data_IF_054224215857
#
_entry.id   IF_054224215857
#
_cell.length_a   1.000
_cell.length_b   1.000
_cell.length_c   1.000
_cell.angle_alpha   90.00
_cell.angle_beta   90.00
_cell.angle_gamma   90.00
#
_symmetry.space_group_name_H-M   'P 1'
#
loop_
_entity.id
_entity.type
_entity.pdbx_description
1 polymer ?
#
# COMPACT_ATOMS: atom_id res chain seq x y z
N UNK A 1 -15.05 14.53 12.05
CA UNK A 1 -14.43 14.71 10.92
C UNK A 1 -13.63 13.59 10.51
N UNK A 2 -13.85 13.22 8.86
CA UNK A 2 -12.96 12.32 8.65
C UNK A 2 -11.80 12.49 8.18
N UNK A 3 -10.78 11.84 8.71
CA UNK A 3 -9.69 11.70 8.39
C UNK A 3 -8.88 11.72 6.69
N UNK A 4 -8.42 12.00 6.45
CA UNK A 4 -7.84 11.77 5.36
C UNK A 4 -8.07 10.30 4.44
N UNK A 5 -8.01 10.06 3.42
CA UNK A 5 -7.70 8.25 3.06
C UNK A 5 -6.93 8.39 1.99
N UNK A 6 -5.91 7.23 2.01
CA UNK A 6 -4.81 6.87 1.74
C UNK A 6 -4.77 5.32 1.57
N UNK A 7 -3.78 5.30 -0.02
CA UNK A 7 -2.96 3.95 0.13
C UNK A 7 -1.70 3.98 0.35
N UNK A 8 -1.58 2.60 0.93
CA UNK A 8 -0.18 2.38 1.83
C UNK A 8 0.17 1.17 1.05
N UNK A 9 1.79 1.86 0.29
CA UNK A 9 2.37 0.37 -0.15
C UNK A 9 2.76 -0.65 1.18
N UNK A 10 3.26 -1.57 0.50
CA UNK A 10 3.92 -2.92 1.75
C UNK A 10 4.87 -1.96 2.59
N UNK A 11 5.89 -1.44 2.31
CA UNK A 11 7.28 -1.29 3.05
C UNK A 11 6.70 -0.40 4.23
N UNK A 12 5.95 0.87 4.06
CA UNK A 12 5.67 1.18 5.51
C UNK A 12 4.55 0.81 6.07
N UNK A 13 3.85 -0.27 5.90
CA UNK A 13 2.86 -0.98 6.93
C UNK A 13 4.08 -1.89 7.85
N UNK A 14 5.16 -2.37 6.84
CA UNK A 14 6.36 -3.25 7.97
C UNK A 14 7.02 -2.33 8.76
N UNK A 15 7.33 -1.19 8.63
CA UNK A 15 8.26 0.10 8.89
C UNK A 15 6.95 -0.10 10.38
N UNK A 16 6.00 0.26 10.27
CA UNK A 16 4.81 0.60 11.48
C UNK A 16 4.86 -0.51 12.33
N UNK A 17 4.69 -2.31 11.67
CA UNK A 17 5.07 -3.36 12.55
C UNK A 17 6.11 -3.51 13.23
N UNK A 18 7.26 -2.69 12.63
CA UNK A 18 8.43 -2.97 13.35
C UNK A 18 8.25 -2.14 14.54
N UNK A 19 7.76 -1.03 14.68
CA UNK A 19 7.95 0.07 16.16
C UNK A 19 8.27 1.27 15.36
N UNK A 20 8.35 1.66 13.76
CA UNK A 20 8.64 3.33 13.62
C UNK A 20 7.41 4.11 13.96
N UNK A 21 8.27 5.32 14.97
CA UNK A 21 7.67 6.08 15.04
C UNK A 21 6.83 6.91 14.00
N UNK A 22 7.70 7.36 13.03
CA UNK A 22 7.41 7.92 11.86
C UNK A 22 6.27 7.89 10.85
N UNK A 23 6.79 6.30 10.60
CA UNK A 23 5.55 5.63 10.15
C UNK A 23 4.22 5.85 10.98
N UNK A 24 3.82 5.22 12.17
CA UNK A 24 3.11 5.32 13.16
C UNK A 24 2.48 6.78 13.31
N UNK A 25 3.24 8.11 12.81
CA UNK A 25 2.96 9.36 13.03
C UNK A 25 1.96 9.60 11.93
N UNK A 26 3.30 9.15 10.77
CA UNK A 26 1.96 9.72 9.18
C UNK A 26 0.58 8.88 8.76
N UNK A 27 0.50 7.81 9.75
CA UNK A 27 -0.40 7.42 9.62
C UNK A 27 -1.59 7.40 10.45
N UNK A 28 -1.52 7.58 11.73
CA UNK A 28 -1.97 8.16 12.67
C UNK A 28 -3.22 8.89 11.95
N UNK A 29 -4.95 8.79 12.57
CA UNK A 29 -5.69 9.41 12.17
C UNK A 29 -6.07 9.47 10.88
N UNK A 30 -5.87 8.66 10.06
CA UNK A 30 -6.13 8.34 8.46
C UNK A 30 -6.75 7.13 8.10
N UNK A 31 -7.73 7.39 7.16
CA UNK A 31 -8.23 5.97 6.67
C UNK A 31 -7.40 5.36 5.69
N UNK A 32 -6.75 4.01 6.26
CA UNK A 32 -5.61 3.61 5.57
C UNK A 32 -6.53 2.59 4.93
N UNK A 33 -6.25 2.58 3.18
CA UNK A 33 -6.30 1.14 2.40
C UNK A 33 -4.86 0.78 2.15
N UNK A 34 -5.31 -0.69 1.77
CA UNK A 34 -4.25 -1.74 1.03
C UNK A 34 -4.62 -2.13 -0.24
N UNK A 35 -3.75 -2.35 -0.92
CA UNK A 35 -4.07 -4.03 -1.90
C UNK A 35 -4.13 -4.92 -1.41
N UNK A 36 -4.67 -5.84 -2.20
CA UNK A 36 -4.88 -7.11 -1.84
C UNK A 36 -3.10 -8.02 -1.92
N UNK A 37 -2.87 -7.25 -3.08
CA UNK A 37 -1.06 -7.09 -2.66
C UNK A 37 -0.18 -6.89 -1.90
N UNK A 38 -0.81 -6.00 -0.98
CA UNK A 38 0.16 -5.43 0.21
C UNK A 38 -0.17 -6.58 1.31
N UNK A 39 -1.63 -7.05 0.87
CA UNK A 39 -1.73 -8.17 1.92
C UNK A 39 -0.73 -9.49 2.33
N UNK A 40 -0.87 -9.76 0.79
CA UNK A 40 -0.43 -11.34 0.80
C UNK A 40 1.11 -11.11 1.48
N UNK A 41 1.62 -9.49 0.69
CA UNK A 41 3.31 -9.42 1.00
C UNK A 41 3.43 -9.55 2.40
N UNK A 42 2.46 -8.73 3.46
CA UNK A 42 2.68 -8.96 4.76
C UNK A 42 2.98 -10.56 5.25
N UNK A 43 2.87 -11.36 4.33
CA UNK A 43 3.29 -12.68 4.90
C UNK A 43 3.76 -13.52 4.12
N UNK A 44 4.56 -12.90 3.29
CA UNK A 44 5.78 -13.43 2.55
C UNK A 44 7.12 -13.43 3.48
N UNK A 45 7.19 -13.54 4.57
CA UNK A 45 8.61 -13.09 4.97
C UNK A 45 8.37 -15.10 5.71
N UNK A 46 9.38 -15.87 5.57
CA UNK A 46 9.40 -16.97 5.64
C UNK A 46 9.56 -17.26 7.15
N UNK A 47 9.15 -18.41 8.52
CA UNK A 47 9.40 -18.44 9.77
C UNK A 47 8.81 -17.18 10.83
N UNK A 48 7.25 -16.89 9.98
CA UNK A 48 6.22 -15.96 10.71
C UNK A 48 6.29 -16.51 12.14
N UNK A 49 6.63 -15.97 13.55
CA UNK A 49 6.01 -16.41 14.51
C UNK A 49 4.58 -16.41 14.66
N UNK A 50 3.63 -17.15 15.51
CA UNK A 50 2.76 -16.63 15.99
C UNK A 50 1.97 -15.61 16.45
N UNK A 51 2.76 -15.17 16.87
CA UNK A 51 2.44 -13.57 17.61
C UNK A 51 3.03 -12.45 16.36
N UNK A 52 3.40 -12.38 15.26
CA UNK A 52 3.86 -12.12 14.42
C UNK A 52 2.92 -12.13 13.35
N UNK A 53 2.32 -13.17 13.04
CA UNK A 53 1.04 -13.83 12.16
C UNK A 53 -0.18 -12.47 12.97
N UNK A 54 -0.36 -12.98 14.05
CA UNK A 54 -1.62 -12.13 15.07
C UNK A 54 -1.17 -10.69 15.07
N UNK A 55 -0.05 -9.88 14.91
CA UNK A 55 0.22 -8.31 14.78
C UNK A 55 -0.42 -8.33 12.68
N UNK A 56 -0.06 -8.83 12.41
CA UNK A 56 -0.28 -8.52 10.81
C UNK A 56 -1.80 -8.66 10.50
N UNK A 57 -2.62 -9.49 11.04
CA UNK A 57 -3.79 -9.97 11.10
C UNK A 57 -4.67 -8.60 11.84
N UNK A 58 -4.22 -8.34 12.63
CA UNK A 58 -4.69 -7.23 14.18
C UNK A 58 -4.53 -5.64 12.43
N UNK A 59 -3.44 -5.60 11.82
CA UNK A 59 -3.08 -4.51 11.57
C UNK A 59 -3.94 -4.64 9.81
N UNK A 60 -4.12 -5.48 9.80
CA UNK A 60 -5.14 -5.92 8.18
C UNK A 60 -6.26 -5.62 8.59
N UNK A 61 -7.13 -6.16 9.60
CA UNK A 61 -8.96 -5.85 10.19
C UNK A 61 -8.40 -3.97 10.64
N UNK A 62 -7.54 -3.02 10.73
CA UNK A 62 -7.56 -1.62 11.14
C UNK A 62 -7.79 -0.58 9.82
N UNK A 63 -7.05 -1.64 8.35
CA UNK A 63 -7.62 -1.05 7.02
C UNK A 63 -8.75 -1.86 6.17
N UNK A 64 -8.42 -0.79 5.00
CA UNK A 64 -9.66 -1.68 3.90
C UNK A 64 -8.84 -1.97 3.04
N UNK A 65 -9.27 -2.89 2.79
CA UNK A 65 -8.49 -4.34 1.68
C UNK A 65 -8.93 -3.55 0.21
N UNK A 66 -8.39 -3.43 -0.36
CA UNK A 66 -8.93 -2.99 -1.79
C UNK A 66 -8.97 -4.32 -3.26
N UNK A 67 -9.66 -5.11 -3.14
CA UNK A 67 -9.39 -6.54 -3.86
C UNK A 67 -9.12 -5.94 -5.20
N UNK A 68 -9.24 -7.10 -6.15
CA UNK A 68 -8.43 -6.61 -7.26
C UNK A 68 -9.46 -7.12 -8.41
N UNK A 69 -9.72 -5.55 -8.33
CA UNK A 69 -11.06 -5.83 -9.49
C UNK A 69 -11.20 -5.64 -10.82
N UNK A 70 -12.15 -5.52 -11.60
CA UNK A 70 -11.60 -5.49 -13.18
C UNK A 70 -11.45 -3.99 -13.37
N UNK A 71 -11.76 -2.95 -12.60
CA UNK A 71 -11.43 -1.60 -12.84
C UNK A 71 -9.81 -1.55 -12.49
N UNK A 72 -9.28 -2.27 -11.00
CA UNK A 72 -7.95 -1.96 -11.01
C UNK A 72 -7.38 -2.76 -11.94
N UNK A 73 -7.45 -3.83 -12.19
CA UNK A 73 -6.96 -4.88 -13.33
C UNK A 73 -7.07 -4.19 -14.65
N UNK A 74 -7.69 -3.67 -15.05
CA UNK A 74 -7.59 -2.66 -16.30
C UNK A 74 -6.45 -1.40 -16.50
N UNK A 75 -6.43 -0.58 -15.32
CA UNK A 75 -5.74 0.50 -14.68
C UNK A 75 -3.90 -0.46 -14.62
N UNK A 76 -3.68 -1.69 -14.01
CA UNK A 76 -2.80 -2.15 -14.01
C UNK A 76 -2.45 -2.28 -15.32
N UNK A 77 -2.87 -3.15 -16.65
CA UNK A 77 -2.51 -3.68 -17.44
C UNK A 77 -2.46 -2.35 -18.67
N UNK A 78 -2.55 -0.98 -18.23
CA UNK A 78 -2.66 0.45 -19.09
C UNK A 78 -0.72 0.80 -18.20
N UNK A 79 -0.64 0.53 -17.07
CA UNK A 79 0.60 0.47 -16.59
C UNK A 79 1.34 -0.06 -17.10
N UNK A 80 1.55 -1.06 -17.00
CA UNK A 80 2.43 -2.67 -17.27
C UNK A 80 2.76 -2.38 -18.95
N UNK A 81 1.82 -1.57 -19.89
CA UNK A 81 2.29 -1.32 -21.16
C UNK A 81 2.90 -0.23 -21.22
N UNK A 82 3.05 0.70 -20.78
CA UNK A 82 3.37 2.49 -20.83
C UNK A 82 4.49 2.85 -19.78
N UNK A 83 4.56 1.62 -18.65
CA UNK A 83 5.37 2.57 -17.54
C UNK A 83 6.31 1.51 -17.21
N UNK A 84 7.65 1.45 -17.06
CA UNK A 84 8.78 0.38 -16.55
C UNK A 84 8.12 0.11 -14.93
N UNK A 85 7.28 -0.18 -14.91
CA UNK A 85 7.03 -0.93 -13.00
C UNK A 85 7.02 -2.37 -13.20
N UNK A 86 7.25 -2.49 -11.74
CA UNK A 86 6.82 -4.44 -11.56
C UNK A 86 5.00 -4.71 -11.38
N UNK A 87 5.10 -5.94 -11.53
CA UNK A 87 3.75 -6.44 -11.49
C UNK A 87 3.18 -5.69 -10.00
N UNK A 88 3.79 -6.17 -8.81
CA UNK A 88 3.01 -6.28 -7.77
C UNK A 88 3.28 -4.32 -7.40
N UNK A 89 3.44 -3.77 -8.02
CA UNK A 89 4.04 -2.02 -7.82
C UNK A 89 2.78 -1.31 -8.74
N UNK A 90 2.75 -2.32 -9.69
CA UNK A 90 1.95 -1.88 -10.79
C UNK A 90 0.23 -1.66 -10.11
N UNK A 91 -0.27 -2.77 -9.46
CA UNK A 91 -1.43 -3.20 -8.90
C UNK A 91 -1.78 -2.27 -7.77
N UNK A 92 -0.66 -1.77 -6.54
CA UNK A 92 -0.85 -0.93 -6.01
C UNK A 92 -1.01 0.81 -6.38
N UNK A 93 0.14 1.11 -7.57
CA UNK A 93 -0.33 2.04 -8.06
C UNK A 93 -1.97 2.37 -8.49
N UNK A 94 -2.36 0.89 -9.70
CA UNK A 94 -3.25 1.21 -10.28
C UNK A 94 -4.52 1.29 -8.82
N UNK A 95 -4.47 0.77 -7.83
CA UNK A 95 -5.12 0.14 -6.62
C UNK A 95 -5.75 1.97 -6.00
N UNK A 96 -4.11 2.77 -6.41
CA UNK A 96 -4.39 4.39 -5.41
C UNK A 96 -5.11 5.08 -6.84
N UNK A 97 -5.02 5.06 -8.16
CA UNK A 97 -5.58 5.89 -8.86
C UNK A 97 -6.70 5.54 -9.28
N UNK A 98 -7.64 4.24 -8.87
CA UNK A 98 -8.73 3.54 -9.07
C UNK A 98 -9.32 4.12 -7.96
N UNK A 99 -9.10 4.38 -6.75
CA UNK A 99 -9.91 5.03 -6.02
C UNK A 99 -9.39 6.49 -5.71
N UNK A 100 -8.48 7.09 -6.57
CA UNK A 100 -8.71 8.53 -6.58
C UNK A 100 -7.78 8.52 -4.84
N UNK A 101 -7.41 7.98 -4.22
CA UNK A 101 -6.13 8.47 -3.15
C UNK A 101 -4.81 8.44 -3.28
N UNK A 102 -4.15 9.30 -2.76
CA UNK A 102 -2.99 9.57 -2.63
C UNK A 102 -2.05 7.87 -2.19
N UNK A 103 -1.10 7.83 -2.81
CA UNK A 103 -0.38 6.74 -2.20
C UNK A 103 1.13 6.76 -1.29
N UNK A 104 1.45 5.96 -0.30
CA UNK A 104 2.13 6.59 1.09
C UNK A 104 3.36 5.16 0.31
N UNK A 105 4.58 5.94 -0.37
CA UNK A 105 5.61 5.12 -0.38
C UNK A 105 6.90 5.42 0.49
N UNK A 106 7.90 4.68 0.50
CA UNK A 106 9.12 5.07 0.22
C UNK A 106 10.31 5.13 -0.91
N UNK A 107 9.73 4.17 -2.13
CA UNK A 107 10.13 4.12 -3.37
C UNK A 107 9.70 5.07 -4.46
N UNK A 108 11.06 5.81 -4.86
CA UNK A 108 10.47 6.86 -5.36
C UNK A 108 10.41 6.42 -6.89
N UNK A 109 10.20 5.28 -7.15
CA UNK A 109 9.81 5.00 -8.59
C UNK A 109 8.87 4.91 -9.04
N UNK A 110 7.59 5.05 -7.97
CA UNK A 110 6.40 5.20 -8.19
C UNK A 110 6.19 6.90 -8.79
N UNK A 111 6.83 7.77 -9.57
CA UNK A 111 7.12 9.06 -9.56
C UNK A 111 6.74 8.95 -10.88
N UNK A 112 7.09 7.48 -11.47
CA UNK A 112 6.75 7.13 -13.01
C UNK A 112 5.86 7.15 -13.66
N UNK A 113 4.74 7.32 -12.66
CA UNK A 113 3.13 6.09 -12.97
C UNK A 113 2.72 8.02 -13.11
N UNK A 114 2.33 7.89 -14.29
CA UNK A 114 1.55 9.72 -14.44
C UNK A 114 0.14 9.94 -13.68
N UNK A 115 -0.16 10.74 -13.21
CA UNK A 115 -1.44 11.32 -12.30
C UNK A 115 -1.70 10.36 -10.78
N UNK A 116 -0.30 9.95 -10.64
CA UNK A 116 -0.57 9.29 -9.17
C UNK A 116 -0.69 10.25 -8.17
N UNK A 117 -1.17 10.45 -7.15
CA UNK A 117 -0.79 11.26 -5.86
C UNK A 117 0.09 10.49 -5.31
N UNK A 118 1.42 11.28 -4.66
CA UNK A 118 2.65 10.57 -3.58
C UNK A 118 2.97 11.15 -2.58
N UNK A 119 2.82 10.69 -1.25
CA UNK A 119 3.62 10.86 -0.34
C UNK A 119 5.21 10.21 -0.50
N UNK A 120 5.57 10.25 -0.68
CA UNK A 120 7.01 9.80 -0.32
C UNK A 120 7.64 9.73 1.27
N UNK A 121 7.72 8.95 1.60
CA UNK A 121 8.09 8.26 3.50
C UNK A 121 9.84 8.65 2.92
N UNK A 122 10.38 9.36 3.96
CA UNK A 122 12.03 8.86 4.00
C UNK A 122 12.25 8.35 5.41
N UNK A 123 13.49 7.21 4.89
CA UNK A 123 13.14 6.51 5.86
C UNK A 123 13.94 7.04 7.17
#
# INVERSE_FOLDING_TARGET
>A
MNGISIVTDTNPLIYLLNGSEKAAEYLNGKQIWISVISELELFGKKGLTKSEKQEIELLIESCFVAELSSGIKNITKELLQNVNIKLPDAIVAATALYLDMPLLTFDTDFIRVHDLKLFILEK
#
